data_IF_907165188189
#
_entry.id   IF_907165188189
#
_cell.length_a   1.000
_cell.length_b   1.000
_cell.length_c   1.000
_cell.angle_alpha   90.00
_cell.angle_beta   90.00
_cell.angle_gamma   90.00
#
_symmetry.space_group_name_H-M   'P 1'
#
loop_
_entity.id
_entity.type
_entity.pdbx_description
1 polymer ?
#
# COMPACT_ATOMS: atom_id res chain seq x y z
N UNK A 1 -24.82 -23.72 18.36
CA UNK A 1 -23.54 -23.37 19.28
C UNK A 1 -22.56 -24.33 18.71
N UNK A 2 -21.84 -23.19 17.84
CA UNK A 2 -20.47 -23.61 17.01
C UNK A 2 -19.92 -22.43 17.22
N UNK A 3 -18.04 -22.71 17.17
CA UNK A 3 -17.07 -21.34 17.19
C UNK A 3 -17.72 -20.90 15.68
N UNK A 4 -17.60 -19.39 15.72
CA UNK A 4 -17.85 -18.94 13.97
C UNK A 4 -16.89 -18.64 12.92
N UNK A 5 -15.53 -19.04 13.98
CA UNK A 5 -14.30 -18.87 13.15
C UNK A 5 -13.88 -20.44 12.70
N UNK A 6 -13.89 -21.07 13.61
CA UNK A 6 -13.13 -22.73 13.61
C UNK A 6 -14.32 -23.69 13.31
N UNK A 7 -15.52 -23.60 13.50
CA UNK A 7 -16.91 -24.59 13.57
C UNK A 7 -16.82 -25.41 14.42
N UNK A 8 -15.98 -25.83 15.24
CA UNK A 8 -15.65 -26.38 16.24
C UNK A 8 -17.18 -26.48 17.28
N UNK A 9 -17.80 -27.29 17.37
CA UNK A 9 -18.64 -27.73 18.18
C UNK A 9 -18.64 -27.30 19.76
N UNK A 10 -19.90 -27.03 20.44
CA UNK A 10 -19.47 -27.01 21.78
C UNK A 10 -19.76 -27.89 22.57
N UNK A 11 -18.59 -28.17 23.41
CA UNK A 11 -18.63 -29.05 24.40
C UNK A 11 -18.46 -28.79 25.44
N UNK A 12 -18.95 -29.31 26.93
CA UNK A 12 -18.90 -28.78 27.69
C UNK A 12 -17.71 -28.27 28.72
N UNK A 13 -16.40 -28.61 28.03
CA UNK A 13 -15.08 -28.23 28.57
C UNK A 13 -14.47 -27.22 27.84
N UNK A 14 -15.10 -26.78 27.20
CA UNK A 14 -14.82 -25.60 26.07
C UNK A 14 -15.24 -24.21 26.68
N UNK A 15 -14.42 -22.94 26.45
CA UNK A 15 -15.16 -21.89 27.13
C UNK A 15 -15.49 -20.97 25.34
N UNK A 16 -16.60 -20.33 25.85
CA UNK A 16 -17.06 -19.58 24.67
C UNK A 16 -16.83 -18.35 25.08
N UNK A 17 -16.37 -17.48 23.99
CA UNK A 17 -16.75 -16.08 24.16
C UNK A 17 -17.15 -15.27 23.29
N UNK A 18 -17.84 -14.44 23.64
CA UNK A 18 -18.32 -13.07 22.73
C UNK A 18 -17.21 -12.01 21.95
N UNK A 19 -17.49 -11.96 20.84
CA UNK A 19 -16.09 -10.60 20.29
C UNK A 19 -17.37 -9.25 21.11
N UNK A 20 -16.05 -8.38 21.44
CA UNK A 20 -17.35 -7.35 21.91
C UNK A 20 -16.89 -6.26 20.78
N UNK A 21 -16.51 -6.70 19.83
CA UNK A 21 -16.22 -6.26 18.42
C UNK A 21 -17.15 -6.21 17.21
N UNK A 22 -17.59 -7.30 17.31
CA UNK A 22 -18.42 -7.73 15.87
C UNK A 22 -19.81 -8.67 16.26
N UNK A 23 -19.84 -9.09 17.57
CA UNK A 23 -20.86 -9.84 18.87
C UNK A 23 -20.68 -11.10 18.33
N UNK A 24 -19.39 -12.01 17.34
CA UNK A 24 -19.07 -13.12 17.48
C UNK A 24 -19.00 -14.20 18.17
N UNK A 25 -19.79 -15.34 18.43
CA UNK A 25 -19.53 -16.22 19.56
C UNK A 25 -18.44 -17.15 19.02
N UNK A 26 -17.25 -17.52 19.86
CA UNK A 26 -16.08 -17.91 19.62
C UNK A 26 -15.53 -18.95 20.52
N UNK A 27 -14.72 -20.12 19.79
CA UNK A 27 -14.20 -20.82 21.13
C UNK A 27 -12.67 -19.70 21.81
N UNK A 28 -12.28 -20.06 22.89
CA UNK A 28 -11.09 -19.28 23.63
C UNK A 28 -10.08 -19.28 22.64
N UNK A 29 -9.67 -20.50 21.87
CA UNK A 29 -8.51 -20.31 21.14
C UNK A 29 -8.50 -19.61 20.34
N UNK A 30 -10.32 -19.02 19.19
CA UNK A 30 -10.57 -18.61 18.30
C UNK A 30 -10.34 -17.19 19.31
N UNK A 31 -10.47 -16.72 20.11
CA UNK A 31 -10.87 -15.21 20.76
C UNK A 31 -9.20 -15.15 22.14
N UNK A 32 -8.72 -15.16 22.04
CA UNK A 32 -7.32 -15.00 22.81
C UNK A 32 -6.66 -13.87 22.57
N UNK A 33 -7.02 -13.00 22.17
CA UNK A 33 -6.59 -11.86 21.63
C UNK A 33 -7.13 -10.46 22.06
N UNK A 34 -6.77 -9.48 22.84
CA UNK A 34 -7.45 -8.46 23.45
C UNK A 34 -7.48 -7.42 22.45
N UNK A 35 -8.48 -6.11 22.23
CA UNK A 35 -7.87 -5.08 21.51
C UNK A 35 -8.69 -3.92 22.36
N UNK A 36 -7.83 -2.73 22.80
CA UNK A 36 -8.07 -1.59 23.12
C UNK A 36 -9.82 -1.06 22.75
N UNK A 37 -10.50 -1.11 23.66
CA UNK A 37 -11.70 -0.55 23.61
C UNK A 37 -11.49 1.07 23.01
N UNK A 38 -12.37 1.77 22.13
CA UNK A 38 -12.76 3.11 21.50
C UNK A 38 -12.03 4.41 22.26
N UNK A 39 -12.78 3.80 23.72
CA UNK A 39 -12.94 4.81 24.69
C UNK A 39 -11.93 5.17 24.92
N UNK A 40 -11.51 6.61 25.42
CA UNK A 40 -9.77 7.14 26.40
C UNK A 40 -10.33 5.92 27.82
N UNK A 41 -9.39 5.54 28.23
CA UNK A 41 -9.18 4.70 29.44
C UNK A 41 -10.20 3.61 28.93
N UNK A 42 -9.94 3.01 28.41
CA UNK A 42 -10.99 1.38 28.71
C UNK A 42 -9.78 0.13 28.22
N UNK A 43 -10.02 -0.66 29.20
CA UNK A 43 -9.56 -2.13 29.44
C UNK A 43 -9.46 -2.88 28.10
N UNK A 44 -8.63 -3.46 28.02
CA UNK A 44 -8.44 -4.18 26.49
C UNK A 44 -9.94 -4.89 26.74
N UNK A 45 -10.36 -5.16 25.64
CA UNK A 45 -11.77 -6.16 25.99
C UNK A 45 -10.92 -7.45 24.68
N UNK A 46 -12.51 -8.65 24.76
CA UNK A 46 -11.74 -9.86 24.42
C UNK A 46 -12.17 -9.79 22.79
N UNK A 47 -11.45 -10.16 22.00
CA UNK A 47 -10.85 -9.95 20.07
C UNK A 47 -11.56 -11.17 19.47
N UNK A 48 -11.98 -11.94 18.52
CA UNK A 48 -12.00 -12.79 17.75
C UNK A 48 -10.77 -12.62 17.16
N UNK A 49 -10.09 -13.80 16.34
CA UNK A 49 -8.86 -13.26 15.48
C UNK A 49 -9.43 -12.70 14.12
N UNK A 50 -10.31 -12.42 13.80
CA UNK A 50 -10.73 -11.77 12.29
C UNK A 50 -10.69 -10.06 12.83
N UNK A 51 -11.10 -9.92 13.76
CA UNK A 51 -11.29 -9.14 14.52
C UNK A 51 -9.93 -8.01 14.90
N UNK A 52 -9.12 -8.75 15.56
CA UNK A 52 -7.83 -8.35 15.90
C UNK A 52 -6.73 -8.08 14.56
N UNK A 53 -6.68 -8.97 13.75
CA UNK A 53 -5.95 -9.11 12.56
C UNK A 53 -6.33 -8.45 11.60
N UNK A 54 -8.09 -7.63 11.64
CA UNK A 54 -8.24 -6.49 10.47
C UNK A 54 -7.98 -5.15 11.38
N UNK A 55 -7.77 -5.18 12.78
CA UNK A 55 -7.42 -3.97 13.87
C UNK A 55 -5.92 -3.72 13.39
N UNK A 56 -4.96 -4.60 13.33
CA UNK A 56 -3.59 -5.08 12.58
C UNK A 56 -3.60 -4.29 11.63
N UNK A 57 -3.99 -4.76 10.54
CA UNK A 57 -3.94 -4.43 9.00
C UNK A 57 -4.38 -2.84 9.29
N UNK A 58 -5.10 -2.32 9.84
CA UNK A 58 -5.30 -0.70 9.85
C UNK A 58 -4.65 -0.36 10.46
N UNK A 59 -3.77 -0.51 11.69
CA UNK A 59 -2.17 0.22 12.46
C UNK A 59 -1.59 0.13 11.33
N UNK A 60 -1.24 -1.14 10.56
CA UNK A 60 0.23 -1.06 10.01
C UNK A 60 -0.21 -0.43 8.77
N UNK A 61 -1.10 -0.53 7.99
CA UNK A 61 -1.88 0.88 7.03
C UNK A 61 -1.38 2.21 7.68
N UNK A 62 -2.11 2.34 8.61
CA UNK A 62 -1.72 4.14 8.88
C UNK A 62 -0.37 4.23 9.40
N UNK A 63 0.48 3.43 10.07
CA UNK A 63 1.96 3.55 10.31
C UNK A 63 2.68 4.15 8.40
N UNK A 64 1.79 3.11 7.78
CA UNK A 64 3.01 3.66 6.35
C UNK A 64 2.53 4.67 5.65
N UNK A 65 1.05 4.62 5.98
CA UNK A 65 0.76 6.48 5.86
C UNK A 65 1.52 7.48 6.49
N UNK A 66 1.73 7.48 7.71
CA UNK A 66 2.47 8.31 8.12
C UNK A 66 3.96 8.38 7.88
N UNK A 67 4.56 7.64 7.87
CA UNK A 67 5.83 7.38 7.15
C UNK A 67 6.08 8.01 5.77
N UNK A 68 5.32 7.25 4.76
CA UNK A 68 5.35 8.23 3.89
C UNK A 68 4.99 9.54 3.39
N UNK A 69 4.29 10.33 4.88
CA UNK A 69 3.68 11.72 4.78
C UNK A 69 5.31 12.36 5.54
N UNK A 70 5.96 11.74 5.94
CA UNK A 70 7.16 12.25 6.64
C UNK A 70 7.85 12.32 5.38
N UNK A 71 8.22 11.28 4.49
CA UNK A 71 9.22 11.13 3.53
C UNK A 71 9.08 12.25 2.83
N UNK A 72 7.66 12.88 2.15
CA UNK A 72 7.29 13.52 1.32
C UNK A 72 7.70 15.11 1.90
N UNK A 73 7.18 14.89 3.21
CA UNK A 73 8.06 16.38 4.08
C UNK A 73 9.29 16.80 3.76
N UNK A 74 10.20 15.69 3.95
CA UNK A 74 11.68 15.50 4.18
C UNK A 74 11.88 16.17 2.76
N UNK A 75 11.14 15.49 1.58
CA UNK A 75 12.01 16.01 0.01
C UNK A 75 11.18 17.15 -0.22
N UNK A 76 10.64 17.80 0.12
CA UNK A 76 10.08 19.29 0.02
C UNK A 76 10.80 19.78 0.87
N UNK A 77 11.46 19.83 2.17
CA UNK A 77 12.61 20.45 1.97
C UNK A 77 13.65 20.59 1.82
N UNK A 78 14.50 19.73 1.02
CA UNK A 78 15.34 19.22 0.56
C UNK A 78 15.01 19.62 -0.96
N UNK A 79 14.18 19.83 -1.36
CA UNK A 79 13.80 21.31 -2.88
C UNK A 79 14.06 22.32 -2.45
N UNK A 80 13.55 22.46 -1.58
CA UNK A 80 13.10 24.35 -0.93
C UNK A 80 14.93 24.53 -0.66
N UNK A 81 15.49 23.89 -0.15
CA UNK A 81 17.39 23.96 0.76
C UNK A 81 17.74 24.15 -1.46
N UNK A 82 17.67 23.07 -1.85
CA UNK A 82 18.64 23.45 -3.18
C UNK A 82 17.93 24.55 -4.21
N UNK A 83 16.87 25.14 -4.03
CA UNK A 83 16.69 26.28 -4.94
C UNK A 83 17.18 27.49 -3.93
N UNK A 84 17.15 27.27 -2.73
CA UNK A 84 17.90 28.36 -1.85
C UNK A 84 19.43 28.67 -2.45
N UNK A 85 19.86 27.50 -2.15
CA UNK A 85 21.33 27.14 -2.59
C UNK A 85 21.46 27.56 -3.75
N UNK A 86 20.68 26.89 -4.80
CA UNK A 86 20.86 27.80 -6.39
C UNK A 86 20.54 29.54 -6.44
N UNK A 87 19.94 29.92 -5.83
CA UNK A 87 19.60 31.10 -5.71
C UNK A 87 20.50 32.22 -5.23
N UNK A 88 21.22 31.47 -4.29
CA UNK A 88 22.39 32.14 -3.51
C UNK A 88 23.39 31.60 -4.78
N UNK A 89 23.90 30.89 -5.23
CA UNK A 89 24.92 30.67 -6.36
C UNK A 89 24.60 31.64 -7.62
N UNK A 90 23.25 32.07 -8.21
CA UNK A 90 22.86 33.04 -8.90
C UNK A 90 22.79 34.90 -9.08
N UNK A 91 22.92 34.60 -7.34
CA UNK A 91 22.71 36.24 -7.12
C UNK A 91 24.52 36.19 -6.57
N UNK A 92 24.94 35.66 -6.64
CA UNK A 92 27.00 36.39 -6.31
C UNK A 92 27.16 36.01 -7.95
N UNK A 93 27.06 37.42 -8.43
CA UNK A 93 27.92 37.90 -9.67
C UNK A 93 29.33 37.76 -9.19
N UNK A 94 29.75 37.24 -10.01
CA UNK A 94 30.89 36.64 -10.26
C UNK A 94 31.71 37.97 -10.98
N UNK A 95 32.24 39.23 -10.61
CA UNK A 95 32.96 39.52 -11.27
C UNK A 95 34.55 38.75 -11.10
N UNK A 96 34.65 38.43 -12.66
CA UNK A 96 35.94 37.76 -12.81
C UNK A 96 36.18 37.52 -14.59
N UNK A 97 37.60 38.02 -15.03
CA UNK A 97 37.87 37.98 -16.05
C UNK A 97 38.35 36.33 -16.39
N UNK A 98 38.26 36.10 -17.50
CA UNK A 98 38.28 35.08 -18.19
C UNK A 98 39.41 34.19 -17.64
N UNK A 99 39.69 32.99 -16.85
CA UNK A 99 40.27 32.11 -16.58
C UNK A 99 39.68 30.84 -17.20
N UNK A 100 40.94 30.32 -18.61
CA UNK A 100 40.26 28.81 -18.90
C UNK A 100 40.07 27.66 -18.79
N UNK A 101 39.77 27.46 -16.70
CA UNK A 101 39.34 26.41 -16.18
C UNK A 101 37.64 26.49 -16.73
N UNK A 102 37.13 27.41 -16.74
CA UNK A 102 35.52 27.04 -17.12
C UNK A 102 35.07 26.22 -17.89
N UNK A 103 35.89 25.88 -18.80
CA UNK A 103 35.59 24.91 -20.27
C UNK A 103 35.14 23.33 -19.78
N UNK A 104 35.84 23.24 -18.91
CA UNK A 104 36.42 21.65 -18.70
C UNK A 104 34.86 21.45 -17.72
N UNK A 105 34.61 22.50 -16.84
CA UNK A 105 33.25 22.30 -15.78
C UNK A 105 31.76 22.32 -16.47
N UNK A 106 31.58 22.65 -18.10
CA UNK A 106 30.53 22.56 -19.09
C UNK A 106 30.70 21.38 -19.97
N UNK A 107 31.38 20.63 -19.79
CA UNK A 107 31.72 19.27 -20.50
C UNK A 107 31.03 18.20 -19.50
N UNK A 108 31.34 18.58 -17.82
CA UNK A 108 30.62 17.61 -17.15
C UNK A 108 29.17 17.95 -16.80
N UNK A 109 28.76 19.04 -16.94
CA UNK A 109 27.37 19.15 -16.57
C UNK A 109 26.83 18.99 -17.95
N UNK A 110 27.25 18.94 -19.38
CA UNK A 110 26.75 18.47 -20.26
C UNK A 110 26.34 17.16 -20.31
N UNK A 111 27.53 16.32 -19.68
CA UNK A 111 27.38 14.60 -19.63
C UNK A 111 25.88 14.65 -18.51
N UNK A 112 26.15 14.90 -17.87
CA UNK A 112 24.91 15.48 -16.59
C UNK A 112 23.48 15.37 -17.56
N UNK A 113 23.23 16.40 -17.94
CA UNK A 113 22.10 16.85 -18.55
C UNK A 113 21.49 15.50 -19.42
N UNK A 114 22.72 15.03 -20.43
CA UNK A 114 22.45 14.40 -21.16
C UNK A 114 22.07 12.96 -20.49
N UNK A 115 22.73 12.48 -19.35
CA UNK A 115 22.43 11.31 -18.51
C UNK A 115 21.15 11.40 -18.19
N UNK A 116 20.07 12.77 -17.70
CA UNK A 116 19.01 12.85 -16.99
C UNK A 116 18.24 12.94 -18.40
N UNK A 117 18.11 13.16 -19.49
CA UNK A 117 17.24 13.16 -20.78
C UNK A 117 17.23 11.60 -20.90
N UNK A 118 18.65 11.02 -20.85
CA UNK A 118 18.28 9.09 -20.88
C UNK A 118 17.36 8.86 -19.95
N UNK A 119 17.65 9.30 -18.72
CA UNK A 119 16.74 8.66 -17.75
C UNK A 119 15.31 8.99 -17.94
N UNK A 120 14.99 10.38 -18.72
CA UNK A 120 13.64 10.54 -18.66
C UNK A 120 12.80 9.62 -19.33
N UNK A 121 13.67 9.48 -20.52
CA UNK A 121 12.99 8.67 -21.73
C UNK A 121 12.80 6.84 -21.71
N UNK A 122 13.91 6.48 -20.52
CA UNK A 122 13.73 4.93 -19.37
C UNK A 122 12.07 5.38 -18.73
N UNK A 123 12.11 6.39 -18.08
CA UNK A 123 10.62 6.53 -16.93
C UNK A 123 9.61 6.55 -17.90
N UNK A 124 9.57 7.41 -19.16
CA UNK A 124 8.38 7.44 -19.97
C UNK A 124 7.65 5.79 -20.60
N UNK A 125 9.27 5.21 -21.10
CA UNK A 125 8.96 3.86 -21.28
C UNK A 125 8.37 2.40 -20.32
N UNK A 126 8.60 3.20 -18.97
CA UNK A 126 8.59 2.22 -18.24
C UNK A 126 6.19 2.86 -17.98
N UNK A 127 6.16 3.75 -17.74
CA UNK A 127 5.14 4.21 -17.79
C UNK A 127 4.21 3.77 -18.81
N UNK A 128 4.25 3.39 -20.04
CA UNK A 128 3.76 3.03 -21.38
C UNK A 128 3.50 1.06 -21.10
N UNK A 129 4.65 1.03 -20.48
CA UNK A 129 4.22 -0.53 -19.70
C UNK A 129 3.86 -0.75 -18.91
N UNK A 130 4.20 -0.15 -17.95
CA UNK A 130 2.61 -0.07 -16.96
C UNK A 130 1.03 -0.09 -17.00
N UNK A 131 0.70 0.68 -17.96
CA UNK A 131 -0.43 1.24 -18.41
C UNK A 131 -0.89 0.27 -19.25
N UNK A 132 0.11 -0.96 -19.98
CA UNK A 132 -0.18 -1.75 -21.13
C UNK A 132 -0.65 -3.03 -19.90
N UNK A 133 0.38 -3.22 -19.14
CA UNK A 133 -0.37 -4.05 -17.89
C UNK A 133 -1.64 -3.98 -17.03
N UNK A 134 -1.56 -2.71 -17.13
CA UNK A 134 -2.86 -2.48 -16.25
C UNK A 134 -3.67 -2.80 -17.01
N UNK A 135 -3.90 -2.64 -18.43
CA UNK A 135 -4.82 -3.07 -19.23
C UNK A 135 -5.13 -4.70 -19.62
N UNK A 136 -3.85 -5.68 -19.54
CA UNK A 136 -4.26 -6.77 -19.73
C UNK A 136 -4.59 -7.33 -18.25
N UNK A 137 -4.60 -6.87 -16.99
CA UNK A 137 -4.84 -7.66 -15.86
C UNK A 137 -6.48 -6.81 -15.78
N UNK A 138 -6.89 -6.07 -16.71
CA UNK A 138 -8.13 -5.82 -16.50
C UNK A 138 -8.80 -6.77 -17.34
N UNK A 139 -8.21 -7.13 -18.76
CA UNK A 139 -8.62 -8.02 -20.13
C UNK A 139 -8.75 -9.42 -19.08
N UNK A 140 -7.92 -9.69 -18.15
CA UNK A 140 -7.66 -10.97 -17.43
C UNK A 140 -8.98 -11.69 -16.66
N UNK A 141 -9.05 -10.18 -15.93
CA UNK A 141 -10.13 -10.59 -15.10
C UNK A 141 -11.68 -10.25 -15.54
N UNK A 142 -11.72 -10.02 -16.55
CA UNK A 142 -13.07 -9.65 -17.57
C UNK A 142 -13.19 -11.51 -18.07
N UNK A 143 -12.24 -12.10 -18.99
CA UNK A 143 -12.52 -13.48 -18.81
C UNK A 143 -12.66 -14.74 -18.06
N UNK A 144 -12.07 -14.26 -16.47
CA UNK A 144 -12.12 -14.81 -15.72
C UNK A 144 -13.28 -14.92 -15.06
N UNK A 145 -13.94 -13.65 -15.35
CA UNK A 145 -15.66 -13.82 -15.39
C UNK A 145 -16.31 -14.03 -16.21
N UNK A 146 -16.43 -13.70 -17.16
CA UNK A 146 -17.35 -14.68 -18.13
C UNK A 146 -16.91 -16.40 -18.21
N UNK A 147 -16.08 -17.14 -17.56
CA UNK A 147 -15.19 -18.45 -17.29
C UNK A 147 -16.27 -18.65 -16.17
N UNK A 148 -16.50 -17.91 -14.77
CA UNK A 148 -17.34 -18.06 -13.74
C UNK A 148 -18.76 -17.98 -14.31
N UNK A 149 -19.12 -17.37 -15.38
CA UNK A 149 -20.70 -17.35 -15.28
C UNK A 149 -20.84 -18.01 -16.66
N UNK A 150 -19.90 -18.93 -17.47
CA UNK A 150 -20.35 -19.97 -18.61
C UNK A 150 -20.53 -21.36 -17.45
N UNK A 151 -19.50 -21.34 -16.56
CA UNK A 151 -19.40 -22.23 -15.38
C UNK A 151 -20.74 -22.69 -14.97
N UNK A 152 -21.42 -21.33 -14.50
CA UNK A 152 -22.75 -21.51 -13.28
C UNK A 152 -23.56 -21.72 -14.67
N UNK A 153 -23.87 -21.22 -15.95
CA UNK A 153 -25.01 -21.84 -16.78
C UNK A 153 -24.85 -23.21 -17.24
N UNK A 154 -23.70 -24.23 -17.28
CA UNK A 154 -23.68 -25.39 -17.58
C UNK A 154 -23.85 -26.16 -15.98
N UNK A 155 -23.78 -26.03 -14.71
CA UNK A 155 -24.59 -26.02 -13.62
C UNK A 155 -25.73 -26.25 -13.61
N UNK A 156 -26.51 -25.25 -14.01
CA UNK A 156 -27.90 -25.03 -14.30
C UNK A 156 -28.73 -25.97 -15.07
N UNK A 157 -27.98 -26.56 -16.72
CA UNK A 157 -28.76 -27.65 -17.59
C UNK A 157 -28.66 -29.13 -16.91
N UNK A 158 -27.83 -29.34 -15.64
CA UNK A 158 -27.56 -30.35 -15.61
C UNK A 158 -28.45 -31.14 -14.42
N UNK A 159 -29.38 -30.29 -13.98
CA UNK A 159 -30.37 -30.46 -12.94
C UNK A 159 -31.90 -30.30 -13.42
N UNK A 160 -31.45 -30.33 -14.92
CA UNK A 160 -33.04 -29.74 -15.46
C UNK A 160 -33.81 -31.35 -16.77
N UNK A 161 -33.30 -32.41 -16.45
CA UNK A 161 -33.79 -33.52 -16.74
C UNK A 161 -34.60 -34.64 -15.98
N UNK A 162 -35.65 -34.52 -15.21
CA UNK A 162 -35.57 -35.43 -14.37
C UNK A 162 -37.64 -35.39 -14.16
#
# INVERSE_FOLDING_TARGET
NVCALCCTRRRALWVYRECKFCGVVTCEACSSKRLPAIHKNSRKENACDACFNQACYWISKLQASFENTEAFRKQQQLLEKEEKDRAELLGRTVDCEEDEAALADRTVMAEVITGLGARGHRLESIDSKTTRLADTAANFRELTMQLADTGKRKKTSWWGFG
#
